data_IF_803793881625
#
_entry.id   IF_803793881625
#
_cell.length_a   1.000
_cell.length_b   1.000
_cell.length_c   1.000
_cell.angle_alpha   90.00
_cell.angle_beta   90.00
_cell.angle_gamma   90.00
#
_symmetry.space_group_name_H-M   'P 1'
#
loop_
_entity.id
_entity.type
_entity.pdbx_description
1 polymer ?
#
# COMPACT_ATOMS: atom_id res chain seq x y z
N UNK A 1 6.01 19.34 12.11
CA UNK A 1 7.52 17.99 11.95
C UNK A 1 6.18 17.09 12.19
N UNK A 2 6.86 15.68 12.54
CA UNK A 2 6.46 14.55 12.29
C UNK A 2 5.66 14.20 13.51
N UNK A 3 5.87 15.01 14.74
CA UNK A 3 4.44 14.95 15.65
C UNK A 3 3.11 15.55 15.74
N UNK A 4 3.30 16.74 14.41
CA UNK A 4 2.19 17.73 14.20
C UNK A 4 1.67 16.62 12.83
N UNK A 5 1.69 15.86 12.14
CA UNK A 5 1.77 14.92 11.22
C UNK A 5 1.07 13.51 11.71
N UNK A 6 1.57 13.27 12.94
CA UNK A 6 0.78 11.73 13.65
C UNK A 6 -0.73 12.61 14.22
N UNK A 7 -0.49 13.75 14.97
CA UNK A 7 -1.51 14.45 15.49
C UNK A 7 -2.57 14.49 14.82
N UNK A 8 -2.54 14.92 13.35
CA UNK A 8 -3.26 16.20 12.43
C UNK A 8 -4.60 15.52 12.43
N UNK A 9 -5.16 14.14 12.50
CA UNK A 9 -6.55 13.70 12.21
C UNK A 9 -7.24 13.66 13.52
N UNK A 10 -6.96 13.46 14.45
CA UNK A 10 -7.11 13.22 15.99
C UNK A 10 -7.38 14.76 16.37
N UNK A 11 -6.79 15.95 16.21
CA UNK A 11 -6.34 17.14 16.60
C UNK A 11 -7.88 17.16 15.97
N UNK A 12 -7.75 17.59 14.14
CA UNK A 12 -9.52 17.78 13.29
C UNK A 12 -10.45 17.00 14.03
N UNK A 13 -10.39 16.00 14.64
CA UNK A 13 -11.43 15.20 15.30
C UNK A 13 -12.19 16.05 16.28
N UNK A 14 -10.69 16.12 17.22
CA UNK A 14 -11.73 16.94 18.86
C UNK A 14 -12.03 18.71 18.27
N UNK A 15 -11.77 19.07 16.93
CA UNK A 15 -12.49 20.16 16.38
C UNK A 15 -14.14 20.09 15.33
N UNK A 16 -14.55 18.93 15.27
CA UNK A 16 -15.45 17.84 15.13
C UNK A 16 -15.67 17.77 13.88
N UNK A 17 -14.03 17.73 12.91
CA UNK A 17 -14.64 17.10 11.56
C UNK A 17 -14.82 15.40 11.77
N UNK A 18 -16.08 15.30 11.78
CA UNK A 18 -16.06 13.33 11.32
C UNK A 18 -16.22 12.84 10.73
N UNK A 19 -15.65 13.59 9.55
CA UNK A 19 -15.63 12.82 8.18
C UNK A 19 -14.28 13.11 7.27
N UNK A 20 -12.96 12.77 7.57
CA UNK A 20 -11.73 12.75 6.95
C UNK A 20 -11.17 11.68 5.75
N UNK A 21 -10.83 12.14 4.59
CA UNK A 21 -10.72 11.11 3.82
C UNK A 21 -8.88 12.15 3.08
N UNK A 22 -8.32 11.36 2.38
CA UNK A 22 -7.31 11.41 1.61
C UNK A 22 -7.99 11.27 0.16
N UNK A 23 -8.14 12.04 -0.53
CA UNK A 23 -8.37 12.28 -2.21
C UNK A 23 -7.66 11.79 -3.26
N UNK A 24 -6.89 12.02 -3.41
CA UNK A 24 -5.72 10.90 -3.93
C UNK A 24 -4.76 9.77 -3.67
N UNK A 25 -5.27 9.18 -2.29
CA UNK A 25 -4.61 7.93 -1.68
C UNK A 25 -3.95 6.92 -2.67
N UNK A 26 -5.33 6.54 -3.42
CA UNK A 26 -5.06 5.57 -4.47
C UNK A 26 -4.13 5.98 -5.90
N UNK A 27 -4.15 7.05 -6.40
CA UNK A 27 -3.22 7.58 -7.48
C UNK A 27 -2.01 7.48 -6.86
N UNK A 28 -1.86 7.73 -5.70
CA UNK A 28 -0.38 7.81 -5.52
C UNK A 28 0.04 6.34 -4.88
N UNK A 29 -0.65 5.70 -4.47
CA UNK A 29 -0.31 4.44 -3.92
C UNK A 29 0.31 3.26 -5.64
N UNK A 30 -1.28 3.88 -6.72
CA UNK A 30 -1.03 2.90 -7.71
C UNK A 30 0.26 3.09 -8.66
N UNK A 31 0.24 4.49 -9.12
CA UNK A 31 1.22 5.80 -9.80
C UNK A 31 2.79 4.76 -9.09
N UNK A 32 3.16 4.86 -8.18
CA UNK A 32 3.97 4.98 -7.29
C UNK A 32 4.97 3.66 -7.39
N UNK A 33 3.65 2.78 -6.70
CA UNK A 33 3.84 1.49 -6.85
C UNK A 33 4.37 0.43 -8.17
N UNK A 34 3.54 1.15 -9.05
CA UNK A 34 4.22 0.55 -10.48
C UNK A 34 5.51 1.16 -10.89
N UNK A 35 5.72 1.95 -10.64
CA UNK A 35 6.68 2.72 -11.10
C UNK A 35 8.20 2.48 -10.53
N UNK A 36 7.96 2.34 -9.68
CA UNK A 36 9.22 1.19 -8.58
C UNK A 36 9.71 -0.18 -8.82
N UNK A 37 8.25 -0.94 -9.55
CA UNK A 37 8.46 -2.01 -9.82
C UNK A 37 8.94 -2.27 -10.98
N UNK A 38 8.58 -1.42 -12.01
CA UNK A 38 8.87 -1.05 -13.49
C UNK A 38 10.08 -0.82 -13.58
N UNK A 39 10.50 0.30 -12.92
CA UNK A 39 12.25 0.43 -12.68
C UNK A 39 13.46 -0.51 -12.59
N UNK A 40 12.81 -0.86 -11.13
CA UNK A 40 13.60 -1.99 -10.66
C UNK A 40 13.65 -3.53 -11.52
N UNK A 41 12.32 -4.07 -12.79
CA UNK A 41 12.46 -4.58 -13.40
C UNK A 41 13.46 -4.37 -14.39
N UNK A 42 13.58 -3.16 -14.56
CA UNK A 42 14.27 -2.75 -15.71
C UNK A 42 15.59 -2.95 -16.05
N UNK A 43 15.84 -2.68 -14.66
CA UNK A 43 17.29 -2.73 -14.00
C UNK A 43 17.53 -4.42 -13.72
N UNK A 44 17.03 -4.99 -13.14
CA UNK A 44 17.22 -6.32 -12.38
C UNK A 44 16.54 -7.63 -12.60
N UNK A 45 15.61 -7.14 -13.82
CA UNK A 45 14.66 -8.14 -14.08
C UNK A 45 13.80 -8.61 -12.91
N UNK A 46 13.63 -10.33 -13.02
CA UNK A 46 12.61 -10.91 -11.97
C UNK A 46 13.31 -11.03 -10.61
N UNK A 47 14.29 -10.31 -10.40
CA UNK A 47 14.84 -10.37 -8.86
C UNK A 47 13.51 -9.11 -8.42
N UNK A 48 13.44 -7.83 -8.95
CA UNK A 48 12.65 -6.76 -8.80
C UNK A 48 10.90 -7.33 -8.12
N UNK A 49 10.77 -8.22 -9.20
CA UNK A 49 9.12 -8.99 -8.70
C UNK A 49 9.07 -9.76 -7.59
N UNK A 50 10.15 -10.75 -7.66
CA UNK A 50 10.24 -11.22 -5.92
C UNK A 50 10.50 -11.22 -4.95
N UNK A 51 11.19 -9.91 -5.07
CA UNK A 51 11.08 -8.54 -4.18
C UNK A 51 9.84 -8.08 -3.46
N UNK A 52 8.84 -7.69 -4.67
CA UNK A 52 7.78 -7.22 -4.34
C UNK A 52 6.61 -9.26 -3.62
N UNK A 53 7.11 -9.93 -4.26
CA UNK A 53 5.90 -11.36 -3.35
C UNK A 53 6.86 -11.38 -2.49
N UNK A 54 7.50 -11.58 -1.86
CA UNK A 54 8.61 -11.40 -0.65
C UNK A 54 7.75 -10.76 0.30
N UNK A 55 7.62 -9.20 0.07
CA UNK A 55 6.89 -8.54 1.11
C UNK A 55 5.22 -8.45 0.89
N UNK A 56 5.06 -9.54 -0.18
CA UNK A 56 3.33 -9.69 0.27
C UNK A 56 3.22 -11.14 0.63
N UNK A 57 4.16 -12.06 0.87
CA UNK A 57 4.34 -12.82 1.78
C UNK A 57 4.56 -12.79 3.30
N UNK A 58 5.14 -11.58 3.63
CA UNK A 58 5.94 -11.05 4.86
C UNK A 58 4.55 -9.95 5.84
N UNK A 59 3.54 -9.88 4.40
CA UNK A 59 2.41 -9.23 5.28
C UNK A 59 1.28 -9.98 5.45
N UNK A 60 1.52 -11.44 4.90
CA UNK A 60 0.29 -11.93 5.48
C UNK A 60 0.30 -12.10 7.00
N UNK A 61 1.07 -11.95 7.69
CA UNK A 61 1.15 -11.98 9.03
C UNK A 61 0.23 -10.70 9.85
N UNK A 62 0.28 -9.77 8.87
CA UNK A 62 -0.67 -8.81 9.13
C UNK A 62 -2.07 -8.99 8.67
N UNK A 63 -2.44 -10.38 7.74
CA UNK A 63 -3.63 -10.37 7.57
C UNK A 63 -4.01 -10.23 6.09
N UNK A 64 -2.87 -9.99 5.09
CA UNK A 64 -2.65 -9.88 3.62
C UNK A 64 -3.09 -11.45 2.88
N UNK A 65 -4.01 -11.18 1.84
CA UNK A 65 -4.37 -12.49 1.71
C UNK A 65 -3.82 -12.79 0.11
N UNK A 66 -3.89 -11.64 -0.65
CA UNK A 66 -3.99 -11.62 -2.24
C UNK A 66 -2.78 -11.89 -2.70
N UNK A 67 -1.84 -12.48 -2.28
CA UNK A 67 -0.56 -13.49 -2.47
C UNK A 67 -1.66 -14.62 -3.49
N UNK A 68 -2.80 -15.36 -2.63
CA UNK A 68 -3.64 -15.93 -2.99
C UNK A 68 -4.53 -16.12 -4.61
N UNK A 69 -3.67 -15.54 -5.05
CA UNK A 69 -4.65 -14.40 -6.35
C UNK A 69 -5.94 -15.24 -6.72
N UNK A 70 -5.55 -16.52 -7.02
CA UNK A 70 -6.93 -16.99 -7.40
C UNK A 70 -8.18 -17.13 -6.78
N UNK A 71 -8.11 -17.81 -5.66
CA UNK A 71 -8.82 -17.26 -4.36
C UNK A 71 -9.39 -16.11 -4.07
N UNK A 72 -8.48 -14.87 -4.26
CA UNK A 72 -8.92 -13.45 -4.08
C UNK A 72 -10.10 -13.31 -5.26
N UNK A 73 -9.72 -13.52 -6.21
CA UNK A 73 -10.49 -13.49 -7.39
C UNK A 73 -11.90 -14.29 -7.75
N UNK A 74 -12.20 -15.23 -6.43
CA UNK A 74 -13.23 -15.85 -6.23
C UNK A 74 -13.72 -17.20 -7.45
N UNK A 75 -11.97 -17.55 -7.12
CA UNK A 75 -11.69 -19.06 -8.05
C UNK A 75 -11.68 -19.79 -6.89
N UNK A 76 -13.02 -20.49 -6.41
CA UNK A 76 -12.98 -21.28 -5.28
C UNK A 76 -13.84 -22.18 -5.57
#
# INVERSE_FOLDING_TARGET
DDDQIAKFQRELGAMGYRFQFITLAGFHSLNHGMFDLARGYAEQGMTAYVDLQEREFAAQAQGFTAVRHQREVGTG
#
